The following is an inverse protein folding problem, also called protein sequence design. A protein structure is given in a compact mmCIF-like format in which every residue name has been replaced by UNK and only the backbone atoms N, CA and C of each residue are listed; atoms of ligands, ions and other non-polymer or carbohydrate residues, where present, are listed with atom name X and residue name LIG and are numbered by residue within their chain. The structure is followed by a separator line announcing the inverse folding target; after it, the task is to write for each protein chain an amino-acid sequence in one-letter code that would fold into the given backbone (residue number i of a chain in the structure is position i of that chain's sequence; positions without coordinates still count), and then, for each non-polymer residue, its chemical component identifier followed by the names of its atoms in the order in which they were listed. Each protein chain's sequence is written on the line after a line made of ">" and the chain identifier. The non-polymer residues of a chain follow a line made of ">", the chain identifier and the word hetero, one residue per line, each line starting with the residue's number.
data_IF_175137422710
#
_entry.id   IF_175137422710
#
_cell.length_a   1.000
_cell.length_b   1.000
_cell.length_c   1.000
_cell.angle_alpha   90.00
_cell.angle_beta   90.00
_cell.angle_gamma   90.00
#
_symmetry.space_group_name_H-M   'P 1'
#
loop_
_entity.id
_entity.type
_entity.pdbx_description
1 polymer ?
#
# COMPACT_ATOMS: atom_id res chain seq x y z
N UNK A 1 15.84 12.83 18.28
CA UNK A 1 15.39 12.52 16.90
C UNK A 1 16.35 11.23 15.78
N UNK A 2 17.93 12.08 15.92
CA UNK A 2 18.55 11.22 15.45
C UNK A 2 19.16 9.80 16.07
N UNK A 3 19.20 9.50 17.45
CA UNK A 3 19.40 8.61 17.94
C UNK A 3 18.43 7.20 18.15
N UNK A 4 16.98 7.53 17.80
CA UNK A 4 16.18 6.84 17.77
C UNK A 4 15.88 6.53 16.15
N UNK A 5 15.98 7.03 15.63
CA UNK A 5 16.43 6.12 13.94
C UNK A 5 17.75 5.83 13.89
N UNK A 6 18.71 5.94 14.61
CA UNK A 6 19.76 5.16 14.19
C UNK A 6 20.25 4.14 14.57
N UNK A 7 19.61 3.40 15.71
CA UNK A 7 20.10 2.27 16.54
C UNK A 7 19.30 0.74 16.04
N UNK A 8 18.58 1.11 15.14
CA UNK A 8 18.06 -0.26 14.53
C UNK A 8 18.49 -0.08 12.97
N UNK A 9 19.20 0.23 12.75
CA UNK A 9 19.70 0.11 10.70
C UNK A 9 19.55 -1.19 10.52
N UNK A 10 18.95 -2.12 10.34
CA UNK A 10 18.79 -2.67 9.01
C UNK A 10 19.20 -2.26 7.73
N UNK A 11 20.47 -3.37 7.53
CA UNK A 11 21.21 -2.50 6.18
C UNK A 11 20.62 -1.64 5.22
N UNK A 12 20.42 -0.14 5.27
CA UNK A 12 19.61 0.92 4.45
C UNK A 12 20.30 -0.09 2.76
N UNK A 13 21.54 -0.65 2.58
CA UNK A 13 21.87 -1.18 1.37
C UNK A 13 21.48 -2.39 0.42
N UNK A 14 20.44 -3.08 1.57
CA UNK A 14 19.83 -4.08 1.14
C UNK A 14 18.20 -3.80 0.81
N UNK A 15 17.35 -2.75 0.95
CA UNK A 15 16.62 -1.84 1.35
C UNK A 15 15.94 -1.90 -0.50
N UNK A 16 14.72 -2.28 -0.72
CA UNK A 16 14.34 -1.65 -2.32
C UNK A 16 14.31 -0.45 -2.54
N UNK A 17 13.53 -0.09 -0.98
CA UNK A 17 13.22 1.65 -0.65
C UNK A 17 14.17 2.31 0.20
N UNK A 18 14.93 2.91 -0.21
CA UNK A 18 16.11 3.47 0.70
C UNK A 18 15.71 4.79 1.37
N UNK A 19 16.11 4.90 2.71
CA UNK A 19 15.43 6.01 3.48
C UNK A 19 15.09 7.39 2.57
N UNK A 20 16.34 8.03 1.98
CA UNK A 20 16.91 8.87 1.38
C UNK A 20 15.87 9.52 0.53
N UNK A 21 15.09 8.36 -0.27
CA UNK A 21 14.19 8.67 -1.24
C UNK A 21 12.80 8.81 -0.49
N UNK A 22 12.31 8.01 0.68
CA UNK A 22 11.38 7.61 1.34
C UNK A 22 11.29 9.07 2.45
N UNK A 23 12.37 9.73 2.70
CA UNK A 23 11.88 11.21 3.26
C UNK A 23 11.53 12.28 2.23
N UNK A 24 11.32 12.36 1.33
CA UNK A 24 11.07 13.15 0.48
C UNK A 24 10.13 13.07 0.40
N UNK A 25 9.13 12.13 0.59
CA UNK A 25 7.54 11.55 0.97
C UNK A 25 7.00 12.39 2.20
N UNK A 26 7.78 12.47 2.87
CA UNK A 26 7.47 13.05 4.45
C UNK A 26 6.84 14.31 4.23
N UNK A 27 5.54 14.57 4.60
CA UNK A 27 4.95 15.92 5.10
C UNK A 27 4.28 16.23 6.06
N UNK A 28 4.41 17.37 6.80
CA UNK A 28 3.42 17.73 7.89
C UNK A 28 2.11 17.79 7.53
N UNK A 29 1.12 16.54 7.77
CA UNK A 29 -0.43 16.90 6.95
C UNK A 29 -0.62 17.63 7.90
N UNK A 30 -0.58 18.25 9.07
CA UNK A 30 -1.73 18.91 9.39
C UNK A 30 -1.34 20.81 8.55
N UNK A 31 0.01 21.05 8.66
CA UNK A 31 0.14 22.79 7.47
C UNK A 31 0.53 22.10 6.19
N UNK A 32 0.70 21.27 5.14
CA UNK A 32 0.79 20.71 3.72
C UNK A 32 -0.86 20.42 2.87
N UNK A 33 -2.12 20.17 3.64
CA UNK A 33 -2.96 19.02 3.36
C UNK A 33 -3.91 20.64 3.85
N UNK A 34 -4.32 21.45 3.04
CA UNK A 34 -5.36 22.55 3.51
C UNK A 34 -7.28 21.79 3.29
N UNK A 35 -6.57 20.95 2.37
CA UNK A 35 -8.20 20.47 2.19
C UNK A 35 -8.27 19.11 2.80
N UNK A 36 -8.13 18.38 3.79
CA UNK A 36 -8.43 17.40 4.53
C UNK A 36 -8.52 18.04 5.90
N UNK A 37 -8.98 16.81 6.49
CA UNK A 37 -9.90 17.56 7.61
C UNK A 37 -9.65 16.04 8.93
N UNK A 38 -8.92 15.05 9.20
CA UNK A 38 -8.49 13.87 9.87
C UNK A 38 -10.09 13.66 10.79
N UNK A 39 -10.17 14.83 11.52
CA UNK A 39 -11.14 14.41 12.60
C UNK A 39 -12.51 14.88 11.99
N UNK A 40 -12.94 14.85 10.58
CA UNK A 40 -14.06 15.14 10.19
C UNK A 40 -14.97 14.07 10.42
N UNK A 41 -16.25 13.63 9.92
CA UNK A 41 -17.02 12.44 9.59
C UNK A 41 -16.95 11.95 8.19
N UNK A 42 -16.62 12.97 7.11
CA UNK A 42 -16.12 13.21 6.25
C UNK A 42 -14.62 13.85 5.35
N UNK A 43 -13.35 13.14 5.76
CA UNK A 43 -12.26 13.75 6.17
C UNK A 43 -11.82 14.33 5.16
N UNK A 44 -12.24 14.18 3.79
CA UNK A 44 -11.78 14.10 2.34
C UNK A 44 -13.21 14.55 1.73
N UNK A 45 -14.19 14.87 1.90
CA UNK A 45 -15.26 15.40 1.25
C UNK A 45 -15.78 14.35 0.32
N UNK A 46 -16.50 14.43 -0.91
CA UNK A 46 -16.65 13.82 -1.76
C UNK A 46 -15.91 13.47 -2.70
N UNK A 47 -13.99 14.01 -2.63
CA UNK A 47 -13.24 13.54 -3.25
C UNK A 47 -12.81 12.42 -3.59
N UNK A 48 -12.64 11.42 -4.57
CA UNK A 48 -12.33 9.96 -4.90
C UNK A 48 -11.10 9.45 -4.12
N UNK A 49 -11.13 8.15 -3.32
CA UNK A 49 -9.92 7.69 -2.78
C UNK A 49 -10.00 6.23 -2.92
N UNK A 50 -8.68 5.39 -3.21
CA UNK A 50 -8.24 4.20 -3.51
C UNK A 50 -8.11 3.41 -1.96
N UNK A 51 -8.80 2.27 -2.03
CA UNK A 51 -8.18 1.36 -0.72
C UNK A 51 -7.33 0.00 -1.37
N UNK A 52 -6.18 -0.21 -0.77
CA UNK A 52 -5.64 -0.75 -0.37
C UNK A 52 -5.16 -1.99 0.93
N UNK A 53 -5.12 -2.95 0.29
CA UNK A 53 -5.33 -3.78 1.76
C UNK A 53 -4.73 -5.23 1.33
N UNK A 54 -3.62 -5.45 2.89
CA UNK A 54 -3.06 -6.57 2.83
C UNK A 54 -3.37 -7.36 4.05
N UNK A 55 -3.98 -8.86 3.57
CA UNK A 55 -5.02 -9.21 4.78
C UNK A 55 -3.55 -10.29 5.58
N UNK A 56 -4.32 -10.53 6.78
CA UNK A 56 -3.12 -11.90 7.66
C UNK A 56 -4.23 -12.36 8.12
N UNK A 57 -3.60 -13.72 8.87
CA UNK A 57 -4.63 -14.71 9.38
C UNK A 57 -4.47 -13.69 10.86
N UNK A 58 -4.83 -14.73 11.99
CA UNK A 58 -4.56 -14.22 13.67
C UNK A 58 -3.67 -13.88 14.13
N UNK A 59 -2.37 -14.57 13.54
CA UNK A 59 -1.14 -13.91 14.15
C UNK A 59 -0.58 -13.30 13.81
N UNK A 60 -0.79 -12.56 12.64
CA UNK A 60 0.31 -11.25 12.19
C UNK A 60 -0.90 -10.06 12.03
N UNK A 61 -0.58 -9.24 11.28
CA UNK A 61 -1.02 -7.53 11.71
C UNK A 61 -1.43 -7.73 10.24
N UNK A 62 -2.99 -7.01 9.49
CA UNK A 62 -3.55 -6.74 8.50
C UNK A 62 -3.29 -5.42 8.10
N UNK A 63 -2.43 -4.92 6.87
CA UNK A 63 -2.29 -3.41 6.21
C UNK A 63 -3.47 -3.20 5.70
N UNK A 64 -4.14 -1.89 5.87
CA UNK A 64 -5.04 -0.76 5.43
C UNK A 64 -4.23 0.85 4.91
N UNK A 65 -4.54 0.59 3.69
CA UNK A 65 -4.39 2.16 3.23
C UNK A 65 -5.55 3.20 2.43
N UNK A 66 -5.61 3.87 2.92
CA UNK A 66 -6.60 4.85 2.11
C UNK A 66 -5.58 6.08 1.22
N UNK A 67 -5.64 5.68 0.07
CA UNK A 67 -4.56 6.77 -0.73
C UNK A 67 -5.49 7.65 -1.31
N UNK A 68 -5.50 8.78 -1.86
CA UNK A 68 -6.25 9.49 -2.07
C UNK A 68 -5.28 10.06 -3.67
N UNK A 69 -5.42 9.78 -5.06
CA UNK A 69 -4.57 9.62 -6.47
C UNK A 69 -5.40 11.07 -6.62
N UNK A 70 -3.54 11.76 -7.81
CA UNK A 70 -3.54 13.05 -7.98
C UNK A 70 -4.69 13.65 -9.03
N UNK A 71 -4.84 14.86 -8.30
CA UNK A 71 -6.25 15.72 -9.17
C UNK A 71 -5.61 15.44 -10.81
N UNK A 72 -4.40 15.58 -11.08
CA UNK A 72 -3.67 16.01 -12.24
C UNK A 72 -2.28 15.06 -12.43
N UNK A 73 -2.77 14.58 -13.78
CA UNK A 73 -1.46 13.35 -13.82
C UNK A 73 -0.14 13.27 -13.86
N UNK A 74 0.33 13.36 -13.10
CA UNK A 74 1.76 13.49 -12.57
C UNK A 74 1.70 13.93 -11.24
N UNK A 75 0.80 14.15 -10.64
CA UNK A 75 0.90 14.98 -9.55
C UNK A 75 1.05 13.88 -8.22
N UNK A 76 0.47 14.25 -7.07
CA UNK A 76 1.01 13.31 -5.62
C UNK A 76 -0.10 12.57 -5.23
N UNK A 77 -0.07 11.64 -5.00
CA UNK A 77 -0.90 10.65 -4.15
C UNK A 77 -0.68 10.90 -2.65
N UNK A 78 -1.50 10.83 -2.06
CA UNK A 78 -1.67 10.96 -0.41
C UNK A 78 -2.14 10.10 -0.03
N UNK A 79 -1.44 9.48 1.27
CA UNK A 79 -1.83 8.42 2.35
C UNK A 79 -2.45 9.14 3.24
N UNK A 80 -4.22 9.53 3.38
CA UNK A 80 -4.78 9.62 3.65
C UNK A 80 -5.31 9.07 5.42
N UNK A 81 -4.74 7.90 5.12
CA UNK A 81 -5.19 7.09 6.90
C UNK A 81 -4.46 5.93 6.34
N UNK A 82 -4.16 4.81 7.16
CA UNK A 82 -3.40 3.72 7.46
C UNK A 82 -3.96 3.40 8.59
N UNK A 83 -3.95 2.09 8.47
CA UNK A 83 -4.22 0.97 9.31
C UNK A 83 -3.32 -0.16 9.33
N UNK A 84 -2.97 -0.80 10.98
CA UNK A 84 -2.67 -2.16 11.25
C UNK A 84 -3.34 -2.52 12.18
N UNK A 85 -4.30 -3.67 11.24
CA UNK A 85 -5.14 -4.58 12.45
C UNK A 85 -4.50 -5.76 12.83
N UNK A 86 -4.31 -6.04 14.30
CA UNK A 86 -3.82 -7.29 14.63
C UNK A 86 -4.98 -7.93 15.87
N UNK A 87 -4.37 -9.39 15.52
CA UNK A 87 -5.80 -10.42 16.08
C UNK A 87 -7.07 -10.71 15.19
N UNK A 88 -7.29 -9.43 14.81
CA UNK A 88 -8.61 -9.47 13.84
C UNK A 88 -9.07 -11.07 12.95
N UNK A 89 -10.45 -11.50 13.49
CA UNK A 89 -10.42 -11.88 12.02
C UNK A 89 -11.17 -11.32 10.66
N UNK A 90 -11.32 -12.33 9.88
CA UNK A 90 -11.53 -11.88 8.52
C UNK A 90 -12.96 -10.79 8.32
N UNK A 91 -13.93 -11.52 9.02
CA UNK A 91 -15.14 -10.55 9.23
C UNK A 91 -14.66 -9.03 9.79
N UNK A 92 -14.07 -9.33 11.18
CA UNK A 92 -13.81 -7.51 11.52
C UNK A 92 -12.65 -6.67 10.71
N UNK A 93 -12.18 -7.80 9.92
CA UNK A 93 -10.88 -6.89 9.07
C UNK A 93 -12.01 -6.57 7.71
N UNK A 94 -13.09 -7.25 7.20
CA UNK A 94 -13.64 -6.72 6.11
C UNK A 94 -14.77 -5.64 6.76
N UNK A 95 -15.41 -5.94 8.23
CA UNK A 95 -16.21 -4.36 8.60
C UNK A 95 -15.20 -3.20 9.14
N UNK A 96 -13.89 -3.68 9.03
CA UNK A 96 -13.25 -2.29 8.95
C UNK A 96 -13.10 -1.59 7.31
N UNK A 97 -13.03 -2.21 6.76
CA UNK A 97 -13.46 -1.76 5.09
C UNK A 97 -14.34 -1.23 5.05
N UNK A 98 -15.55 -2.07 5.67
CA UNK A 98 -16.60 -1.53 5.19
C UNK A 98 -17.01 -0.01 6.00
N UNK A 99 -16.15 0.11 7.00
CA UNK A 99 -16.47 2.00 7.86
C UNK A 99 -15.76 2.50 7.11
N UNK A 100 -14.66 2.07 6.53
CA UNK A 100 -13.89 3.34 5.43
C UNK A 100 -14.61 3.79 4.26
N UNK A 101 -15.24 2.70 3.75
CA UNK A 101 -16.38 3.04 2.40
C UNK A 101 -17.66 4.09 2.78
N UNK A 102 -17.80 3.94 3.74
CA UNK A 102 -19.20 4.79 4.88
C UNK A 102 -18.20 6.71 5.24
N UNK A 103 -16.80 5.93 5.23
CA UNK A 103 -16.10 7.75 5.86
C UNK A 103 -15.48 8.03 4.47
N UNK A 104 -15.35 7.68 3.39
CA UNK A 104 -14.54 8.09 2.04
C UNK A 104 -15.66 7.63 0.92
N UNK A 105 -15.71 8.62 -0.17
CA UNK A 105 -16.25 8.40 -1.55
C UNK A 105 -15.05 7.72 -2.48
N UNK A 106 -14.96 6.02 -1.59
CA UNK A 106 -14.05 5.30 -2.28
C UNK A 106 -14.48 4.55 -3.48
N UNK A 107 -13.48 4.51 -4.56
CA UNK A 107 -13.41 4.51 -6.13
C UNK A 107 -12.79 3.25 -6.58
N UNK A 108 -12.09 2.56 -5.66
CA UNK A 108 -11.45 1.37 -6.01
C UNK A 108 -10.68 0.88 -4.74
N UNK A 109 -10.90 -0.82 -4.22
CA UNK A 109 -10.32 -1.65 -3.38
C UNK A 109 -9.15 -2.51 -3.92
N UNK A 110 -8.21 -2.68 -3.55
CA UNK A 110 -7.65 -3.74 -3.76
C UNK A 110 -7.21 -4.54 -3.17
N UNK A 111 -7.23 -5.79 -3.29
CA UNK A 111 -6.90 -6.63 -1.80
C UNK A 111 -5.88 -7.81 -2.78
N UNK A 112 -5.25 -8.29 -1.49
CA UNK A 112 -4.07 -9.55 -1.67
C UNK A 112 -5.28 -10.75 -1.77
N UNK A 113 -5.92 -11.15 -2.85
CA UNK A 113 -6.39 -12.53 -2.61
C UNK A 113 -5.68 -13.63 -2.82
N UNK A 114 -4.86 -14.04 -2.29
CA UNK A 114 -3.86 -15.02 -2.68
C UNK A 114 -4.10 -15.63 -1.40
N UNK A 115 -4.07 -16.80 -1.52
CA UNK A 115 -4.39 -18.03 -0.44
C UNK A 115 -4.94 -17.66 0.88
N UNK A 116 -5.24 -17.22 2.16
CA UNK A 116 -6.08 -16.69 2.70
C UNK A 116 -6.75 -15.42 2.18
N UNK A 117 -6.57 -14.72 1.99
CA UNK A 117 -6.94 -13.19 1.71
C UNK A 117 -7.85 -13.36 0.83
N UNK A 118 -8.50 -14.66 0.21
CA UNK A 118 -9.43 -14.87 -0.86
C UNK A 118 -10.64 -14.91 0.06
N UNK A 119 -10.77 -15.26 1.17
CA UNK A 119 -11.20 -14.85 2.49
C UNK A 119 -12.26 -13.74 2.98
N UNK A 120 -11.35 -12.79 3.18
CA UNK A 120 -11.74 -11.21 2.98
C UNK A 120 -11.71 -10.51 2.04
N UNK A 121 -11.42 -10.93 0.95
CA UNK A 121 -11.57 -10.31 -0.37
C UNK A 121 -13.26 -10.77 -0.58
N UNK A 122 -13.91 -12.15 -0.11
CA UNK A 122 -14.92 -12.01 -0.70
C UNK A 122 -15.94 -11.73 -0.09
N UNK A 123 -15.88 -11.49 1.31
CA UNK A 123 -16.85 -10.70 2.19
C UNK A 123 -16.48 -9.47 1.97
N UNK A 124 -15.56 -8.42 1.38
CA UNK A 124 -15.87 -7.52 0.84
C UNK A 124 -16.57 -7.21 -0.65
N UNK A 125 -16.49 -7.60 -1.29
CA UNK A 125 -17.33 -7.84 -2.21
C UNK A 125 -18.74 -8.01 -2.04
N UNK A 126 -18.83 -8.97 -1.10
CA UNK A 126 -20.39 -8.78 -0.77
C UNK A 126 -20.97 -7.19 -0.30
N UNK A 127 -20.35 -6.36 0.31
CA UNK A 127 -20.93 -4.80 0.49
C UNK A 127 -20.27 -3.73 -0.63
N UNK A 128 -19.10 -4.18 -1.59
CA UNK A 128 -18.33 -3.36 -2.46
C UNK A 128 -18.11 -4.55 -3.98
N UNK A 129 -18.78 -4.63 -4.66
CA UNK A 129 -18.99 -5.75 -6.11
C UNK A 129 -17.47 -5.39 -6.61
N UNK A 130 -17.01 -4.10 -6.84
CA UNK A 130 -16.27 -3.79 -7.71
C UNK A 130 -14.76 -3.98 -7.68
N UNK A 131 -14.39 -4.52 -6.28
CA UNK A 131 -13.55 -4.70 -4.92
C UNK A 131 -12.51 -5.71 -6.08
N UNK A 132 -11.03 -5.03 -6.28
CA UNK A 132 -10.20 -6.38 -7.55
C UNK A 132 -9.66 -7.33 -6.48
N UNK A 133 -9.41 -8.12 -6.15
CA UNK A 133 -8.67 -9.26 -6.28
C UNK A 133 -7.01 -9.18 -6.77
N UNK A 134 -6.39 -9.50 -6.04
CA UNK A 134 -4.92 -9.32 -6.90
C UNK A 134 -4.01 -10.74 -6.40
N UNK A 135 -3.62 -11.52 -7.35
CA UNK A 135 -2.91 -12.79 -6.96
C UNK A 135 -1.58 -12.47 -7.28
N UNK A 136 -0.76 -12.83 -5.92
CA UNK A 136 0.92 -12.73 -5.79
C UNK A 136 1.08 -13.39 -6.84
N UNK A 137 2.01 -13.25 -8.17
CA UNK A 137 3.30 -13.69 -8.57
C UNK A 137 4.13 -13.22 -8.73
N UNK A 138 5.39 -13.65 -9.03
CA UNK A 138 6.83 -12.54 -9.25
C UNK A 138 6.56 -11.75 -9.81
N UNK A 139 5.76 -12.05 -10.70
CA UNK A 139 5.78 -10.76 -11.85
C UNK A 139 4.53 -9.27 -11.49
N UNK A 140 3.49 -10.07 -10.55
CA UNK A 140 2.58 -9.02 -10.26
C UNK A 140 3.46 -8.43 -8.85
N UNK A 141 4.04 -9.09 -8.55
CA UNK A 141 5.06 -8.59 -6.90
C UNK A 141 6.19 -7.58 -7.57
N UNK A 142 6.70 -8.05 -9.01
CA UNK A 142 8.31 -7.16 -9.38
C UNK A 142 7.17 -5.57 -9.71
N UNK A 143 5.90 -5.95 -10.60
CA UNK A 143 5.29 -5.08 -11.59
C UNK A 143 4.43 -3.88 -10.09
N UNK A 144 3.96 -4.23 -8.77
CA UNK A 144 3.63 -3.56 -8.07
C UNK A 144 4.87 -2.54 -7.17
N UNK A 145 5.97 -3.64 -7.09
CA UNK A 145 6.94 -2.79 -6.21
C UNK A 145 8.11 -1.80 -7.49
N UNK A 146 8.10 -2.20 -8.42
CA UNK A 146 8.38 -1.08 -9.59
C UNK A 146 7.85 -0.04 -9.71
N UNK A 147 6.59 0.10 -9.81
CA UNK A 147 5.29 1.10 -9.73
C UNK A 147 5.47 1.79 -8.29
N UNK A 148 5.27 1.60 -7.11
CA UNK A 148 6.09 1.74 -5.82
C UNK A 148 7.71 2.81 -5.61
N UNK A 149 8.48 2.16 -6.34
CA UNK A 149 9.79 3.02 -6.32
C UNK A 149 9.90 3.97 -7.72
N UNK A 150 9.13 3.69 -8.48
CA UNK A 150 8.97 5.07 -9.49
C UNK A 150 8.29 6.12 -9.00
N UNK A 151 7.31 5.90 -8.03
CA UNK A 151 6.35 6.54 -7.47
C UNK A 151 7.34 7.43 -6.57
N UNK A 152 8.02 6.92 -5.30
CA UNK A 152 8.89 7.46 -4.13
C UNK A 152 9.65 7.77 -4.87
N UNK A 153 10.37 7.48 -5.79
CA UNK A 153 11.73 7.91 -6.52
C UNK A 153 11.27 9.20 -6.78
N UNK A 154 10.17 9.85 -7.84
CA UNK A 154 9.46 11.21 -8.11
C UNK A 154 8.78 11.85 -7.08
N UNK A 155 8.98 11.75 -5.27
CA UNK A 155 8.69 12.27 -4.59
C UNK A 155 6.99 12.43 -4.70
N UNK A 156 6.14 11.50 -5.31
CA UNK A 156 4.93 11.40 -6.08
C UNK A 156 3.87 10.79 -5.13
N UNK A 157 4.92 10.05 -4.23
CA UNK A 157 3.93 9.43 -2.83
C UNK A 157 4.32 10.74 -1.58
N UNK A 158 2.56 11.09 -1.01
CA UNK A 158 3.32 11.67 0.70
C UNK A 158 2.68 11.32 1.43
N UNK A 159 3.32 11.44 2.49
CA UNK A 159 2.38 10.63 3.82
C UNK A 159 2.87 11.62 5.54
N UNK A 160 2.16 11.03 6.14
CA UNK A 160 2.82 12.14 7.44
C UNK A 160 4.16 11.85 7.86
N UNK A 161 4.96 12.89 8.14
CA UNK A 161 6.30 12.86 8.93
C UNK A 161 5.98 11.69 10.17
N UNK A 162 5.37 11.81 11.07
CA UNK A 162 5.49 10.87 12.23
C UNK A 162 4.50 9.44 11.94
N UNK A 163 4.35 9.37 10.16
CA UNK A 163 4.22 7.64 10.29
C UNK A 163 5.46 7.19 9.95
N UNK A 164 6.21 6.77 11.79
CA UNK A 164 7.36 5.94 11.42
C UNK A 164 7.14 4.38 10.77
N UNK A 165 6.05 4.45 10.84
CA UNK A 165 5.37 2.82 10.79
C UNK A 165 5.72 2.26 8.91
N UNK A 166 5.28 3.44 8.02
CA UNK A 166 5.09 3.39 6.80
C UNK A 166 6.57 3.19 5.95
N UNK A 167 7.17 4.38 6.76
CA UNK A 167 8.79 4.21 6.47
C UNK A 167 9.51 2.73 6.73
N UNK A 168 9.55 2.67 8.16
CA UNK A 168 9.77 0.86 8.41
C UNK A 168 8.97 -0.09 7.24
N UNK A 169 7.84 -0.32 7.50
CA UNK A 169 7.43 -0.90 6.27
C UNK A 169 7.85 -1.05 4.70
N UNK A 170 8.02 0.35 3.90
CA UNK A 170 8.89 0.07 2.49
C UNK A 170 10.10 -0.03 3.06
N UNK A 171 11.25 -0.03 4.10
CA UNK A 171 12.65 -0.13 4.35
C UNK A 171 12.67 -1.56 4.20
N UNK A 172 11.10 -2.51 5.10
CA UNK A 172 11.55 -3.90 5.22
C UNK A 172 11.50 -4.58 4.06
N UNK A 173 11.43 -4.02 3.10
CA UNK A 173 11.11 -4.87 1.71
C UNK A 173 12.55 -5.41 1.17
N UNK A 174 12.65 -6.45 0.57
CA UNK A 174 13.82 -7.19 0.14
C UNK A 174 13.68 -7.96 -1.38
N UNK A 175 14.93 -7.86 -2.13
CA UNK A 175 14.62 -8.34 -3.18
C UNK A 175 15.75 -9.83 -2.92
N UNK A 176 14.43 -11.19 -3.42
CA UNK A 176 15.04 -12.29 -2.99
C UNK A 176 14.59 -12.98 -4.46
N UNK A 177 15.07 -14.09 -4.34
CA UNK A 177 15.09 -15.28 -5.40
C UNK A 177 13.64 -16.04 -5.13
N UNK A 178 12.95 -16.50 -6.24
CA UNK A 178 11.88 -17.66 -5.83
C UNK A 178 12.65 -18.89 -5.45
N UNK A 179 11.68 -19.88 -4.46
CA UNK A 179 12.37 -21.09 -3.83
C UNK A 179 13.12 -22.03 -4.85
N UNK A 180 11.96 -22.05 -5.80
CA UNK A 180 13.01 -22.63 -7.09
C UNK A 180 14.45 -21.83 -7.71
N UNK A 181 14.72 -20.49 -7.34
CA UNK A 181 15.99 -19.98 -7.85
C UNK A 181 15.86 -19.31 -9.24
N UNK A 182 14.81 -19.79 -9.81
CA UNK A 182 14.46 -18.98 -11.01
C UNK A 182 14.24 -17.32 -11.32
N UNK A 183 13.64 -17.26 -10.64
CA UNK A 183 13.21 -15.55 -10.95
C UNK A 183 13.22 -14.48 -9.68
N UNK A 184 13.68 -13.74 -9.69
CA UNK A 184 13.47 -12.87 -8.95
C UNK A 184 12.22 -12.65 -8.42
N UNK A 185 12.03 -12.28 -6.57
CA UNK A 185 10.97 -12.09 -5.80
C UNK A 185 11.08 -10.73 -5.03
N UNK A 186 9.90 -10.47 -4.44
CA UNK A 186 10.29 -9.41 -3.00
C UNK A 186 9.51 -9.81 -1.87
N UNK A 187 10.08 -9.66 -0.77
CA UNK A 187 9.14 -9.90 0.45
C UNK A 187 9.81 -8.87 1.55
N UNK A 188 9.17 -9.51 2.67
CA UNK A 188 9.53 -8.61 3.60
C UNK A 188 10.82 -9.12 4.15
N UNK A 189 11.68 -8.59 4.87
CA UNK A 189 12.42 -9.33 5.83
C UNK A 189 12.03 -9.60 7.52
N UNK A 190 11.87 -10.42 7.64
CA UNK A 190 11.59 -11.38 8.64
C UNK A 190 12.48 -11.09 9.78
N UNK A 191 12.34 -9.80 10.65
CA UNK A 191 13.27 -9.80 11.96
C UNK A 191 12.27 -9.73 12.98
N UNK A 192 12.51 -10.32 14.09
CA UNK A 192 11.53 -10.14 15.65
C UNK A 192 11.06 -9.05 15.56
N UNK A 193 11.63 -7.74 15.16
CA UNK A 193 11.22 -6.66 16.07
C UNK A 193 10.90 -5.50 14.46
N UNK A 194 10.72 -6.27 13.33
CA UNK A 194 10.72 -5.60 12.05
C UNK A 194 9.18 -5.52 11.65
N UNK A 195 8.02 -4.80 12.08
CA UNK A 195 7.01 -4.51 11.47
C UNK A 195 6.83 -5.70 9.87
N UNK A 196 5.52 -6.07 9.56
CA UNK A 196 5.92 -6.52 8.63
C UNK A 196 5.99 -5.47 7.70
N UNK A 197 5.90 -5.76 6.20
CA UNK A 197 5.17 -5.07 5.14
C UNK A 197 4.34 -4.52 4.62
N UNK A 198 3.35 -5.19 5.92
CA UNK A 198 2.02 -4.83 5.67
C UNK A 198 1.27 -3.32 5.07
N UNK A 199 1.74 -2.50 5.61
CA UNK A 199 1.32 -1.21 4.76
C UNK A 199 2.11 -0.89 3.27
N UNK A 200 3.19 -1.32 3.22
CA UNK A 200 3.64 -1.41 2.08
C UNK A 200 3.33 -1.88 1.27
N UNK A 201 2.87 -3.29 1.51
CA UNK A 201 1.99 -4.28 0.43
C UNK A 201 0.65 -3.37 0.14
N UNK A 202 -0.11 -3.26 0.99
CA UNK A 202 -1.44 -2.22 1.11
C UNK A 202 -1.49 -1.46 0.02
N UNK A 203 -0.04 0.00 0.42
CA UNK A 203 0.03 1.02 -0.55
C UNK A 203 -0.02 0.53 -1.60
N UNK A 204 1.09 -0.29 -2.01
CA UNK A 204 0.82 -0.75 -3.95
C UNK A 204 -0.50 -1.67 -4.02
N UNK A 205 -0.78 -1.93 -3.42
CA UNK A 205 -2.70 -3.00 -4.50
C UNK A 205 -3.18 -1.58 -4.31
N UNK A 206 -3.22 -0.24 -3.38
CA UNK A 206 -3.89 1.20 -4.01
C UNK A 206 -3.29 1.89 -5.23
N UNK A 207 -1.77 1.94 -5.12
CA UNK A 207 -1.34 2.59 -6.30
C UNK A 207 -1.46 1.46 -7.71
N UNK A 208 -1.72 0.57 -7.68
CA UNK A 208 -2.79 -0.27 -8.86
C UNK A 208 -3.50 -0.23 -9.69
N UNK A 209 -4.65 0.47 -9.08
CA UNK A 209 -5.67 1.22 -9.87
C UNK A 209 -5.15 2.56 -10.99
N UNK A 210 -4.00 3.06 -10.67
CA UNK A 210 -3.47 4.20 -11.73
C UNK A 210 -3.13 3.35 -13.02
N UNK A 211 -3.07 3.66 -13.87
CA UNK A 211 -2.83 2.64 -14.95
C UNK A 211 -0.77 2.88 -15.01
N UNK A 212 0.04 1.77 -15.29
CA UNK A 212 0.50 1.76 -15.39
C UNK A 212 1.75 3.03 -16.67
N UNK A 213 2.33 4.04 -16.55
CA UNK A 213 2.14 4.96 -17.51
C UNK A 213 3.41 4.21 -18.36
N UNK A 214 2.35 3.68 -19.34
CA UNK A 214 3.62 3.04 -20.65
C UNK A 214 4.60 4.26 -20.77
N UNK A 215 6.03 4.08 -20.59
CA UNK A 215 6.91 4.47 -21.38
C UNK A 215 6.63 4.57 -22.34
N UNK A 216 6.73 5.50 -23.56
CA UNK A 216 6.57 5.54 -24.55
C UNK A 216 7.15 4.40 -25.51
N UNK A 217 6.40 3.83 -25.53
CA UNK A 217 7.13 2.71 -26.97
C UNK A 217 6.51 1.14 -26.64
N UNK A 218 5.37 1.03 -25.98
CA UNK A 218 4.76 -0.49 -26.07
C UNK A 218 3.68 -0.16 -25.22
N UNK A 219 2.24 -0.45 -25.96
CA UNK A 219 0.93 -0.17 -26.16
C UNK A 219 1.13 -1.86 -24.91
N UNK A 220 0.44 -1.69 -24.01
CA UNK A 220 -0.10 -2.88 -23.08
C UNK A 220 -1.36 -3.93 -24.33
N UNK A 221 -1.24 -4.62 -24.49
CA UNK A 221 -1.72 -5.58 -24.69
C UNK A 221 -2.81 -6.31 -23.36
N UNK A 222 -4.18 -6.02 -23.42
CA UNK A 222 -5.18 -5.77 -22.85
C UNK A 222 -4.63 -7.47 -21.98
N UNK A 223 -4.37 -7.11 -20.44
CA UNK A 223 -4.64 -8.42 -19.38
C UNK A 223 -6.22 -8.32 -19.07
N UNK A 224 -5.99 -9.53 -19.45
CA UNK A 224 -7.46 -10.26 -19.57
C UNK A 224 -8.41 -9.97 -17.90
N UNK A 225 -9.23 -9.67 -18.55
CA UNK A 225 -10.91 -9.99 -18.21
C UNK A 225 -10.95 -11.41 -18.54
N UNK A 226 -10.67 -11.99 -17.13
CA UNK A 226 -11.79 -13.50 -16.97
C UNK A 226 -12.63 -13.20 -16.45
N UNK A 227 -14.10 -13.73 -17.08
CA UNK A 227 -15.24 -13.92 -16.72
C UNK A 227 -15.46 -15.43 -15.09
#
# INVERSE_FOLDING_TARGET
>A
FKNLFMCEFVDDKASVFPFEELQRCMVDVMEEWEDFSPFADHPFGSRPVWIGYDPSNTGDSAGCVVLAPPVVSGGKFRMLERHQWKGMDFAAQAEGIRKLTEKYNVEYIGIDATGLGIGVYQLVRSFYPAARGIRYTPEMKTAMVLKAKDTIRRGCLEYDAGATDVTQSFMSIRKTMTSSGRSTTYEASRTEEASHADIAWATMHALLNEPLSAGSGMQPKSILEFN
#
